data_IF_937081148728
#
_entry.id   IF_937081148728
#
_cell.length_a   1.000
_cell.length_b   1.000
_cell.length_c   1.000
_cell.angle_alpha   90.00
_cell.angle_beta   90.00
_cell.angle_gamma   90.00
#
_symmetry.space_group_name_H-M   'P 1'
#
loop_
_entity.id
_entity.type
_entity.pdbx_description
1 polymer ?
#
# COMPACT_ATOMS: atom_id res chain seq x y z
N UNK A 1 -9.48 -8.52 -12.75
CA UNK A 1 -9.69 -9.82 -12.51
C UNK A 1 -11.11 -10.40 -12.08
N UNK A 2 -11.39 -9.39 -11.62
CA UNK A 2 -13.17 -9.90 -11.43
C UNK A 2 -14.00 -9.51 -11.84
N UNK A 3 -13.54 -8.42 -12.91
CA UNK A 3 -14.68 -7.79 -14.27
C UNK A 3 -14.16 -8.72 -15.29
N UNK A 4 -12.95 -9.16 -15.54
CA UNK A 4 -13.04 -10.31 -16.80
C UNK A 4 -13.46 -11.30 -16.56
N UNK A 5 -13.72 -12.23 -15.16
CA UNK A 5 -14.54 -13.18 -14.56
C UNK A 5 -15.88 -12.56 -14.77
N UNK A 6 -16.48 -11.53 -14.76
CA UNK A 6 -17.82 -11.49 -14.63
C UNK A 6 -17.98 -11.68 -13.13
N UNK A 7 -17.56 -11.70 -11.74
CA UNK A 7 -17.93 -12.02 -10.23
C UNK A 7 -17.72 -10.58 -10.19
N UNK A 8 -18.45 -10.51 -8.48
CA UNK A 8 -18.01 -9.78 -7.63
C UNK A 8 -17.39 -9.45 -6.67
N UNK A 9 -17.13 -10.74 -6.43
CA UNK A 9 -15.77 -11.03 -4.84
C UNK A 9 -15.20 -12.51 -4.84
N UNK A 10 -13.97 -12.55 -4.11
CA UNK A 10 -13.23 -13.34 -4.45
C UNK A 10 -14.01 -14.88 -4.55
N UNK A 11 -14.78 -14.87 -3.48
CA UNK A 11 -15.37 -16.37 -3.44
C UNK A 11 -16.14 -16.59 -4.68
N UNK A 12 -17.00 -15.39 -5.12
CA UNK A 12 -16.92 -16.38 -6.65
C UNK A 12 -16.35 -16.09 -7.70
N UNK A 13 -15.26 -15.61 -7.51
CA UNK A 13 -14.18 -15.95 -8.64
C UNK A 13 -13.67 -17.63 -8.18
N UNK A 14 -13.03 -17.49 -7.66
CA UNK A 14 -12.30 -19.22 -6.93
C UNK A 14 -13.49 -20.03 -7.15
N UNK A 15 -14.61 -20.08 -7.11
CA UNK A 15 -15.53 -21.14 -7.63
C UNK A 15 -16.08 -21.45 -8.97
N UNK A 16 -15.47 -19.86 -9.50
CA UNK A 16 -15.36 -19.94 -11.11
C UNK A 16 -14.71 -20.55 -11.38
N UNK A 17 -13.56 -20.33 -11.40
CA UNK A 17 -12.27 -21.08 -12.29
C UNK A 17 -12.14 -22.64 -11.88
N UNK A 18 -12.90 -23.30 -10.75
CA UNK A 18 -12.48 -24.60 -10.34
C UNK A 18 -13.64 -25.44 -11.39
N UNK A 19 -14.73 -24.22 -11.79
CA UNK A 19 -15.85 -25.04 -13.04
C UNK A 19 -15.60 -24.46 -14.61
N UNK A 20 -14.79 -23.82 -15.13
CA UNK A 20 -14.18 -23.40 -15.82
C UNK A 20 -13.13 -24.09 -16.69
N UNK A 21 -13.67 -24.52 -17.86
CA UNK A 21 -13.03 -25.41 -18.62
C UNK A 21 -11.57 -24.94 -19.50
N UNK A 22 -10.48 -25.20 -18.88
CA UNK A 22 -9.42 -24.65 -19.78
C UNK A 22 -9.05 -25.22 -20.75
N UNK A 23 -8.93 -24.00 -21.56
CA UNK A 23 -8.53 -24.10 -23.28
C UNK A 23 -6.55 -24.99 -23.32
N UNK A 24 -7.21 -25.75 -24.29
CA UNK A 24 -5.82 -26.83 -24.48
C UNK A 24 -4.64 -25.60 -24.76
N UNK A 25 -3.70 -25.24 -24.62
CA UNK A 25 -2.38 -24.85 -23.89
C UNK A 25 -2.35 -23.57 -23.22
N UNK A 26 -3.24 -23.28 -22.79
CA UNK A 26 -3.37 -21.95 -21.41
C UNK A 26 -3.15 -22.86 -20.11
N UNK A 27 -2.03 -21.90 -19.29
CA UNK A 27 -2.67 -22.36 -17.95
C UNK A 27 -3.85 -21.81 -16.74
N UNK A 28 -3.96 -22.74 -16.38
CA UNK A 28 -5.41 -22.81 -15.55
C UNK A 28 -4.72 -21.49 -15.00
N UNK A 29 -5.94 -20.97 -14.69
CA UNK A 29 -5.95 -19.61 -13.88
C UNK A 29 -6.15 -20.27 -12.27
N UNK A 30 -5.15 -19.31 -11.38
CA UNK A 30 -5.10 -19.72 -9.88
C UNK A 30 -5.90 -19.19 -8.97
N UNK A 31 -6.30 -20.40 -8.35
CA UNK A 31 -7.13 -19.88 -6.92
C UNK A 31 -6.89 -18.11 -6.57
N UNK A 32 -7.20 -17.64 -5.90
CA UNK A 32 -6.94 -16.35 -5.20
C UNK A 32 -6.93 -16.49 -4.05
N UNK A 33 -5.54 -16.35 -2.76
CA UNK A 33 -6.11 -16.42 -1.45
C UNK A 33 -6.75 -15.45 -0.99
N UNK A 34 -7.18 -15.56 0.47
CA UNK A 34 -7.37 -14.39 1.77
C UNK A 34 -6.00 -13.62 1.81
N UNK A 35 -5.78 -12.43 1.76
CA UNK A 35 -5.31 -12.11 2.67
C UNK A 35 -5.38 -10.90 3.66
N UNK A 36 -4.59 -11.50 5.06
CA UNK A 36 -5.18 -10.94 6.30
C UNK A 36 -3.64 -9.81 6.43
N UNK A 37 -3.71 -8.39 6.86
CA UNK A 37 -2.88 -7.22 6.47
C UNK A 37 -2.71 -7.03 8.48
N UNK A 38 -1.86 -7.32 9.06
CA UNK A 38 -1.77 -6.99 10.33
C UNK A 38 -0.75 -5.64 10.48
N UNK A 39 -0.99 -4.71 11.20
CA UNK A 39 0.02 -3.43 11.53
C UNK A 39 -0.71 -3.92 13.03
N UNK A 40 1.40 -3.94 13.52
CA UNK A 40 1.26 -3.79 15.30
C UNK A 40 1.17 -2.34 16.12
N UNK A 41 1.74 -1.53 15.25
CA UNK A 41 1.49 -0.50 15.67
C UNK A 41 1.33 0.50 14.80
N UNK A 42 0.42 0.98 14.56
CA UNK A 42 -0.01 2.13 13.74
C UNK A 42 0.92 3.52 14.15
N UNK A 43 0.91 4.06 15.50
CA UNK A 43 1.33 4.65 15.86
C UNK A 43 2.73 5.52 14.66
N UNK A 44 3.53 4.39 14.91
CA UNK A 44 4.80 4.38 14.20
C UNK A 44 4.56 4.84 12.72
N UNK A 45 3.62 4.24 11.47
CA UNK A 45 3.71 4.30 10.74
C UNK A 45 3.06 5.96 10.58
N UNK A 46 2.18 6.07 11.44
CA UNK A 46 1.30 7.33 11.61
C UNK A 46 2.49 8.84 11.96
N UNK A 47 4.00 8.28 12.79
CA UNK A 47 4.78 9.51 12.45
C UNK A 47 5.54 9.54 11.72
N UNK A 48 6.10 8.65 10.79
CA UNK A 48 6.28 8.91 9.04
C UNK A 48 5.55 9.68 8.25
N UNK A 49 4.20 9.02 7.85
CA UNK A 49 3.97 9.71 6.97
C UNK A 49 2.26 9.20 7.12
N UNK A 50 1.38 10.17 7.87
CA UNK A 50 0.36 10.23 8.55
C UNK A 50 -0.86 9.90 7.42
N UNK A 51 -0.67 11.51 6.26
CA UNK A 51 -1.25 11.21 5.37
C UNK A 51 -1.87 9.92 4.51
N UNK A 52 -0.56 9.50 3.88
CA UNK A 52 -0.63 8.56 2.90
C UNK A 52 -0.86 7.23 3.88
N UNK A 53 -1.12 6.98 5.01
CA UNK A 53 -1.02 5.72 6.08
C UNK A 53 -2.83 5.78 6.20
N UNK A 54 -3.20 6.60 6.34
CA UNK A 54 -4.65 7.10 6.61
C UNK A 54 -5.50 6.72 5.51
N UNK A 55 -4.89 7.65 4.29
CA UNK A 55 -5.67 6.89 3.29
C UNK A 55 -5.38 5.79 2.58
N UNK A 56 -4.21 5.44 2.67
CA UNK A 56 -4.01 3.81 1.89
C UNK A 56 -5.02 3.18 3.26
N UNK A 57 -5.48 2.90 4.56
CA UNK A 57 -5.78 2.72 5.38
C UNK A 57 -7.54 2.15 4.87
N UNK A 58 -7.72 3.55 4.81
CA UNK A 58 -9.21 4.14 4.12
C UNK A 58 -9.44 3.25 3.08
N UNK A 59 -8.46 3.46 1.81
CA UNK A 59 -8.88 2.85 0.91
C UNK A 59 -8.59 0.88 0.79
N UNK A 60 -8.04 0.98 1.44
CA UNK A 60 -8.43 -0.63 1.91
C UNK A 60 -9.42 -1.58 2.36
N UNK A 61 -9.90 -0.37 3.04
CA UNK A 61 -11.05 -0.71 4.22
C UNK A 61 -12.07 -0.62 3.49
N UNK A 62 -12.14 0.11 2.51
CA UNK A 62 -13.62 0.26 1.52
C UNK A 62 -13.69 -0.27 0.12
N UNK A 63 -12.52 -0.45 -0.36
CA UNK A 63 -12.50 -1.41 -1.48
C UNK A 63 -12.06 -3.05 -1.36
N UNK A 64 -11.15 -3.08 -0.56
CA UNK A 64 -10.60 -4.71 -0.40
C UNK A 64 -11.25 -5.94 0.71
N UNK A 65 -12.84 -5.45 1.07
CA UNK A 65 -13.79 -6.56 1.48
C UNK A 65 -13.96 -7.78 0.32
N UNK A 66 -13.75 -6.78 -0.87
CA UNK A 66 -14.52 -8.17 -1.88
C UNK A 66 -13.72 -8.41 -2.91
N UNK A 67 -12.45 -8.15 -2.33
CA UNK A 67 -11.07 -9.08 -3.05
C UNK A 67 -10.85 -10.13 -1.94
N UNK A 68 -11.10 -10.03 -0.65
CA UNK A 68 -10.78 -11.25 0.42
C UNK A 68 -9.75 -10.07 1.35
N UNK A 69 -9.30 -9.09 1.37
CA UNK A 69 -8.66 -8.37 1.91
C UNK A 69 -9.18 -8.32 3.55
N UNK A 70 -8.71 -8.57 4.31
CA UNK A 70 -9.15 -8.05 5.77
C UNK A 70 -7.54 -7.48 6.65
N UNK A 71 -8.14 -6.27 7.56
CA UNK A 71 -6.68 -5.80 8.33
C UNK A 71 -7.55 -5.73 9.86
N UNK A 72 -6.51 -5.97 10.60
CA UNK A 72 -6.24 -6.13 11.59
C UNK A 72 -4.98 -4.98 11.93
N UNK A 73 -5.60 -4.03 12.70
CA UNK A 73 -4.48 -2.40 13.13
C UNK A 73 -4.64 -2.60 14.44
N UNK A 74 -3.60 -2.48 15.23
CA UNK A 74 -3.24 -2.45 16.51
C UNK A 74 -2.35 -0.97 17.20
N UNK A 75 -2.32 -0.81 18.20
CA UNK A 75 -1.93 0.59 18.29
C UNK A 75 -1.73 0.48 20.37
N UNK A 76 -0.15 0.76 20.54
CA UNK A 76 -0.58 1.32 21.97
C UNK A 76 -0.63 2.54 22.23
N UNK A 77 -0.47 3.90 21.26
CA UNK A 77 -0.88 4.58 21.69
C UNK A 77 -2.35 5.24 20.88
N UNK A 78 -3.56 5.04 21.95
CA UNK A 78 -4.74 5.18 21.86
C UNK A 78 -4.90 7.19 21.44
N UNK A 79 -4.53 7.30 20.69
CA UNK A 79 -4.47 9.56 20.81
C UNK A 79 -5.36 9.47 19.72
N UNK A 80 -5.67 10.81 19.57
CA UNK A 80 -6.25 10.75 18.51
C UNK A 80 -6.10 11.73 16.65
N UNK A 81 -4.59 11.72 17.29
CA UNK A 81 -4.10 11.78 15.66
C UNK A 81 -3.54 10.45 15.20
N UNK A 82 -3.48 9.50 15.79
CA UNK A 82 -3.22 8.37 15.42
C UNK A 82 -4.33 7.33 15.28
N UNK A 83 -5.60 7.21 16.22
CA UNK A 83 -7.26 6.64 15.87
C UNK A 83 -7.88 7.51 15.44
N UNK A 84 -7.74 8.10 14.33
CA UNK A 84 -8.22 9.44 13.35
C UNK A 84 -9.68 9.26 13.28
N UNK A 85 -10.58 10.26 13.05
CA UNK A 85 -12.06 9.87 12.63
C UNK A 85 -12.34 8.84 11.33
N UNK A 86 -11.60 9.28 10.51
CA UNK A 86 -11.80 8.31 9.45
C UNK A 86 -11.07 7.19 9.21
N UNK A 87 -10.34 6.77 10.05
CA UNK A 87 -10.03 5.55 10.06
C UNK A 87 -11.03 4.54 10.85
N UNK A 88 -11.71 5.36 12.34
CA UNK A 88 -12.53 4.71 13.16
C UNK A 88 -14.08 4.88 11.90
N UNK A 89 -13.82 5.65 10.94
CA UNK A 89 -15.37 5.34 10.15
C UNK A 89 -15.30 4.60 9.11
N UNK A 90 -13.69 3.68 8.97
CA UNK A 90 -14.04 2.84 7.98
C UNK A 90 -13.61 0.94 8.92
N UNK A 91 -13.11 1.86 9.98
CA UNK A 91 -13.08 0.71 10.72
C UNK A 91 -13.70 -0.17 11.84
N UNK A 92 -15.01 -0.37 11.76
CA UNK A 92 -16.31 -0.43 12.76
C UNK A 92 -16.46 -1.15 13.96
N UNK A 93 -15.68 -2.25 13.91
CA UNK A 93 -15.12 -3.52 14.41
C UNK A 93 -14.34 -2.75 15.75
N UNK A 94 -14.25 -2.88 16.86
CA UNK A 94 -13.45 -2.16 17.45
C UNK A 94 -12.87 -2.82 19.20
N UNK A 95 -11.96 -3.04 19.53
CA UNK A 95 -10.83 -3.57 20.81
C UNK A 95 -10.47 -2.76 21.13
N UNK A 96 -10.83 -2.95 22.67
CA UNK A 96 -9.76 -1.81 23.89
C UNK A 96 -9.68 -2.80 25.15
N UNK A 97 -8.63 -3.32 24.85
CA UNK A 97 -8.04 -3.52 26.18
C UNK A 97 -7.50 -2.21 27.41
N UNK A 98 -7.76 -3.10 28.64
CA UNK A 98 -7.03 -1.61 30.04
C UNK A 98 -6.56 -0.50 29.15
N UNK A 99 -7.27 0.61 29.13
CA UNK A 99 -6.73 2.29 29.31
C UNK A 99 -6.11 2.61 30.44
N UNK A 100 -5.27 3.48 30.30
CA UNK A 100 -5.20 4.62 32.04
C UNK A 100 -6.37 5.72 31.85
N UNK A 101 -6.85 6.23 30.78
CA UNK A 101 -7.83 6.73 30.99
C UNK A 101 -9.57 6.46 30.27
N UNK A 102 -10.35 7.69 30.43
CA UNK A 102 -11.65 7.32 30.02
C UNK A 102 -11.15 8.18 28.75
N UNK A 103 -10.37 9.11 28.80
CA UNK A 103 -10.25 10.11 27.10
C UNK A 103 -9.29 8.38 26.36
N UNK A 104 -8.48 7.56 26.57
CA UNK A 104 -7.98 6.80 25.55
C UNK A 104 -9.22 5.89 25.36
N UNK A 105 -10.08 5.43 26.45
CA UNK A 105 -11.72 4.65 26.08
C UNK A 105 -12.43 5.29 25.13
N UNK A 106 -12.24 6.61 25.05
CA UNK A 106 -13.09 7.59 23.98
C UNK A 106 -12.71 7.47 22.85
N UNK A 107 -11.38 7.60 22.83
CA UNK A 107 -10.73 7.94 21.18
C UNK A 107 -10.73 6.10 21.12
N UNK A 108 -10.86 5.51 21.46
CA UNK A 108 -10.99 3.51 20.52
C UNK A 108 -12.46 3.51 20.63
N UNK A 109 -13.38 3.47 21.49
CA UNK A 109 -14.55 3.02 21.41
C UNK A 109 -15.75 3.82 21.33
N UNK A 110 -15.63 5.58 21.10
CA UNK A 110 -16.12 6.39 21.30
C UNK A 110 -17.33 6.47 22.81
N UNK A 111 -16.77 5.70 23.37
CA UNK A 111 -16.81 5.83 25.04
C UNK A 111 -16.16 5.65 26.41
N UNK A 112 -16.45 5.71 27.13
CA UNK A 112 -16.13 4.80 28.42
C UNK A 112 -16.55 3.63 28.91
N UNK A 113 -15.47 3.32 29.68
CA UNK A 113 -15.41 1.97 30.18
C UNK A 113 -14.10 0.97 30.52
N UNK A 114 -13.36 1.51 28.75
CA UNK A 114 -12.02 0.08 29.19
C UNK A 114 -10.93 0.73 29.97
N UNK A 115 -11.20 2.26 30.68
CA UNK A 115 -10.19 2.29 31.98
C UNK A 115 -10.84 1.75 33.12
N UNK A 116 -11.69 0.83 32.76
CA UNK A 116 -11.97 0.29 34.04
C UNK A 116 -12.09 -1.59 33.83
N UNK A 117 -11.01 -1.48 33.04
CA UNK A 117 -10.63 -3.68 32.86
C UNK A 117 -9.67 -3.57 33.90
N UNK A 118 -9.31 -4.79 33.97
CA UNK A 118 -8.88 -5.63 35.12
C UNK A 118 -7.21 -5.59 34.38
N UNK A 119 -6.97 -5.81 33.01
CA UNK A 119 -5.98 -6.07 32.13
C UNK A 119 -5.94 -7.89 32.10
N UNK A 120 -4.54 -7.70 31.63
CA UNK A 120 -4.46 -9.12 31.37
C UNK A 120 -5.42 -10.68 30.29
N UNK A 121 -6.00 -9.51 28.75
CA UNK A 121 -6.30 -9.56 28.33
C UNK A 121 -7.83 -9.57 28.54
N UNK A 122 -7.97 -8.85 29.74
CA UNK A 122 -10.27 -8.12 29.99
C UNK A 122 -9.93 -7.06 28.42
N UNK A 123 -11.10 -6.98 28.08
CA UNK A 123 -10.77 -6.03 27.12
C UNK A 123 -12.85 -5.88 26.63
N UNK A 124 -13.03 -4.98 25.97
CA UNK A 124 -14.75 -4.57 25.50
C UNK A 124 -14.28 -4.82 24.34
N UNK A 125 -14.77 -5.93 23.61
CA UNK A 125 -15.37 -6.01 22.40
C UNK A 125 -16.36 -5.32 21.60
N UNK A 126 -15.85 -4.31 20.34
CA UNK A 126 -17.18 -3.62 19.54
C UNK A 126 -17.23 -3.59 18.03
N UNK A 127 -17.90 -5.43 18.20
CA UNK A 127 -18.31 -5.49 16.52
C UNK A 127 -19.31 -4.55 15.82
N UNK A 128 -19.58 -4.41 14.61
CA UNK A 128 -20.24 -3.49 13.54
C UNK A 128 -21.33 -4.59 13.90
N UNK A 129 -22.62 -3.56 14.38
CA UNK A 129 -24.01 -3.58 14.12
C UNK A 129 -24.17 -4.09 15.76
N UNK A 130 -23.41 -4.02 16.88
CA UNK A 130 -23.86 -4.32 18.64
C UNK A 130 -24.29 -2.49 18.61
N UNK A 131 -25.05 -1.77 19.57
CA UNK A 131 -25.34 -1.21 20.06
C UNK A 131 -24.53 -0.90 21.32
N UNK A 132 -23.73 -1.74 22.10
CA UNK A 132 -22.96 -1.30 22.95
C UNK A 132 -21.49 -2.51 22.77
N UNK A 133 -20.56 -2.33 23.31
CA UNK A 133 -19.23 -3.06 23.26
C UNK A 133 -19.86 -4.08 24.45
N UNK A 134 -19.34 -5.69 24.16
CA UNK A 134 -19.55 -6.88 25.13
C UNK A 134 -18.09 -7.11 25.67
N UNK A 135 -17.87 -7.49 27.45
CA UNK A 135 -16.16 -7.54 27.73
C UNK A 135 -16.24 -8.62 27.47
N UNK A 136 -15.42 -9.29 27.44
CA UNK A 136 -14.70 -10.36 26.92
C UNK A 136 -13.37 -10.94 27.64
N UNK A 137 -13.21 -11.82 28.21
CA UNK A 137 -11.99 -12.06 29.03
C UNK A 137 -11.13 -12.84 28.21
N UNK A 138 -10.05 -12.47 27.65
CA UNK A 138 -9.33 -13.18 26.60
C UNK A 138 -8.52 -13.82 27.21
N UNK A 139 -8.07 -15.03 27.11
CA UNK A 139 -7.26 -16.18 27.51
C UNK A 139 -5.50 -15.34 27.74
N UNK A 140 -4.86 -15.86 28.17
CA UNK A 140 -3.25 -15.47 28.40
C UNK A 140 -2.49 -16.38 27.41
N UNK A 141 -1.69 -15.88 26.93
CA UNK A 141 -0.83 -16.45 26.41
C UNK A 141 0.59 -15.94 25.99
N UNK A 142 1.34 -17.76 26.52
CA UNK A 142 2.70 -17.20 27.18
C UNK A 142 3.66 -16.81 25.82
N UNK A 143 4.66 -16.31 26.01
CA UNK A 143 5.79 -16.03 24.64
C UNK A 143 6.32 -17.33 24.28
N UNK A 144 6.08 -18.18 25.37
CA UNK A 144 6.69 -19.77 24.71
C UNK A 144 5.54 -20.54 23.87
N UNK A 145 4.29 -20.50 24.22
CA UNK A 145 2.88 -20.68 23.58
C UNK A 145 3.06 -20.26 21.81
N UNK A 146 3.41 -19.00 22.05
CA UNK A 146 3.41 -18.25 20.76
C UNK A 146 5.12 -18.86 19.57
N UNK A 147 6.02 -19.15 20.52
CA UNK A 147 6.80 -19.71 20.14
C UNK A 147 6.69 -20.90 19.35
N UNK A 148 6.39 -21.98 20.34
CA UNK A 148 5.44 -23.15 19.90
C UNK A 148 4.50 -23.55 18.56
N UNK A 149 3.98 -22.44 18.56
CA UNK A 149 2.99 -22.36 17.71
C UNK A 149 3.68 -21.88 16.17
N UNK A 150 4.62 -20.85 16.34
CA UNK A 150 5.31 -20.10 14.84
C UNK A 150 6.23 -21.56 14.43
N UNK A 151 6.84 -22.30 15.91
CA UNK A 151 7.53 -23.28 14.89
C UNK A 151 7.00 -24.52 14.06
N UNK A 152 5.64 -24.40 14.67
CA UNK A 152 4.92 -25.57 14.14
C UNK A 152 4.93 -25.27 12.78
N UNK A 153 4.00 -24.10 12.87
CA UNK A 153 3.81 -23.29 11.34
C UNK A 153 5.59 -23.53 10.45
N UNK A 154 6.06 -23.14 10.96
CA UNK A 154 7.65 -23.06 10.10
C UNK A 154 7.74 -24.46 9.23
N UNK A 155 7.56 -25.78 10.27
CA UNK A 155 7.86 -26.62 10.05
C UNK A 155 6.74 -27.20 8.99
N UNK A 156 5.56 -26.52 8.90
CA UNK A 156 4.63 -27.31 7.93
C UNK A 156 4.98 -26.53 6.84
N UNK A 157 5.78 -25.05 6.52
CA UNK A 157 6.03 -24.41 4.93
C UNK A 157 7.15 -24.99 4.83
N UNK A 158 7.93 -25.81 5.35
CA UNK A 158 9.19 -26.78 4.83
C UNK A 158 8.79 -27.87 3.92
N UNK A 159 7.22 -28.43 4.13
CA UNK A 159 6.35 -29.11 2.96
C UNK A 159 5.42 -28.64 2.41
N UNK A 160 5.24 -27.17 1.77
CA UNK A 160 4.31 -26.70 1.22
C UNK A 160 4.35 -25.46 0.39
N UNK A 161 4.24 -24.93 -1.04
CA UNK A 161 4.48 -24.59 -1.60
C UNK A 161 3.91 -22.57 -1.34
N UNK A 162 4.20 -22.36 -0.05
CA UNK A 162 3.76 -21.33 0.24
C UNK A 162 5.05 -20.37 0.26
N UNK A 163 6.48 -20.22 -0.57
CA UNK A 163 7.09 -19.44 -0.63
C UNK A 163 7.22 -18.47 -1.62
N UNK A 164 6.42 -19.58 -2.92
CA UNK A 164 6.68 -19.28 -4.16
C UNK A 164 5.39 -17.90 -4.00
N UNK A 165 4.38 -18.02 -3.08
CA UNK A 165 3.53 -16.29 -3.06
C UNK A 165 4.06 -15.58 -2.39
N UNK A 166 4.79 -15.44 -1.20
CA UNK A 166 5.53 -13.85 -0.38
C UNK A 166 6.41 -13.79 -1.92
N UNK A 167 7.25 -14.40 -2.45
CA UNK A 167 8.46 -13.90 -3.55
C UNK A 167 7.63 -13.21 -4.65
N UNK A 168 6.53 -13.77 -4.89
CA UNK A 168 5.16 -13.45 -6.33
C UNK A 168 4.81 -11.94 -5.70
N UNK A 169 4.71 -11.74 -4.34
CA UNK A 169 4.45 -10.38 -3.87
C UNK A 169 4.80 -9.36 -3.30
N UNK A 170 6.25 -9.87 -3.14
CA UNK A 170 7.47 -8.70 -3.16
C UNK A 170 8.27 -8.47 -4.53
N UNK A 171 8.26 -9.22 -5.27
CA UNK A 171 8.45 -8.72 -6.44
C UNK A 171 7.72 -7.38 -7.19
N UNK A 172 6.34 -8.19 -6.93
CA UNK A 172 5.14 -7.35 -7.47
C UNK A 172 5.39 -6.43 -6.64
N UNK A 173 5.50 -6.15 -5.36
CA UNK A 173 5.76 -4.91 -4.69
C UNK A 173 7.04 -4.12 -5.00
N UNK A 174 8.07 -4.76 -5.19
CA UNK A 174 9.08 -4.27 -5.85
C UNK A 174 9.10 -3.40 -7.08
N UNK A 175 8.30 -4.32 -8.01
CA UNK A 175 7.63 -4.03 -9.41
C UNK A 175 6.87 -2.64 -9.64
N UNK A 176 5.96 -2.86 -8.77
CA UNK A 176 4.90 -1.37 -7.83
C UNK A 176 5.55 -0.12 -7.33
N UNK A 177 6.75 -0.55 -6.28
CA UNK A 177 7.53 0.67 -5.90
C UNK A 177 7.97 1.39 -6.92
N UNK A 178 8.70 0.86 -7.87
CA UNK A 178 9.45 1.44 -9.49
C UNK A 178 8.30 2.40 -9.87
N UNK A 179 6.68 2.16 -9.87
CA UNK A 179 6.01 2.51 -10.54
C UNK A 179 4.36 3.35 -9.71
N UNK A 180 5.23 3.99 -8.59
CA UNK A 180 4.17 4.26 -8.04
C UNK A 180 3.76 5.84 -7.74
N UNK A 181 2.74 5.85 -9.03
CA UNK A 181 1.24 7.19 -9.09
C UNK A 181 1.44 7.62 -10.32
N UNK A 182 0.25 6.76 -10.41
CA UNK A 182 -0.84 7.17 -11.51
C UNK A 182 -1.79 6.32 -12.04
N UNK A 183 -3.01 6.04 -11.74
CA UNK A 183 -4.17 5.79 -12.47
C UNK A 183 -4.24 6.14 -14.08
N UNK A 184 -4.22 5.03 -14.81
CA UNK A 184 -4.77 5.70 -16.04
C UNK A 184 -3.92 4.15 -16.92
N UNK A 185 -4.74 3.74 -17.20
CA UNK A 185 -4.89 2.87 -18.66
C UNK A 185 -4.03 2.56 -19.48
N UNK A 186 -3.05 1.50 -19.65
CA UNK A 186 -2.02 1.59 -21.12
C UNK A 186 -1.21 -0.09 -20.68
N UNK A 187 -1.04 -0.62 -21.68
CA UNK A 187 -0.60 -1.78 -21.66
C UNK A 187 0.72 -2.20 -21.95
N UNK A 188 1.88 -2.54 -21.63
CA UNK A 188 3.55 -2.78 -22.50
C UNK A 188 4.45 -2.71 -21.14
N UNK A 189 4.90 -4.03 -20.83
CA UNK A 189 6.44 -4.08 -20.50
C UNK A 189 8.01 -3.56 -21.27
N UNK A 190 8.73 -3.26 -21.11
CA UNK A 190 9.55 -2.54 -21.53
C UNK A 190 10.40 -1.64 -20.99
N UNK A 191 11.27 -0.91 -20.86
CA UNK A 191 11.75 0.42 -20.66
C UNK A 191 11.39 1.46 -21.29
N UNK A 192 9.89 1.98 -20.85
CA UNK A 192 9.39 3.05 -21.35
C UNK A 192 9.54 4.40 -20.46
N UNK A 193 10.20 5.31 -21.88
CA UNK A 193 10.33 6.01 -21.59
C UNK A 193 8.71 6.86 -21.95
N UNK A 194 8.83 8.15 -20.39
CA UNK A 194 7.41 8.52 -20.35
C UNK A 194 7.33 9.55 -21.77
N UNK A 195 6.25 9.78 -22.02
CA UNK A 195 5.37 10.05 -23.21
C UNK A 195 6.37 11.80 -23.27
N UNK A 196 5.70 12.34 -22.62
CA UNK A 196 6.78 13.62 -22.28
C UNK A 196 8.20 13.82 -22.49
N UNK A 197 8.65 12.33 -22.03
CA UNK A 197 10.36 12.82 -22.07
C UNK A 197 10.73 13.53 -23.37
N UNK A 198 10.67 13.36 -24.44
CA UNK A 198 11.55 13.88 -25.79
C UNK A 198 10.82 15.69 -25.50
N UNK A 199 9.69 15.65 -25.36
CA UNK A 199 9.19 17.48 -24.80
C UNK A 199 10.32 17.84 -24.25
N UNK A 200 10.41 17.48 -22.90
CA UNK A 200 10.78 18.10 -21.65
C UNK A 200 12.14 18.40 -22.21
N UNK A 201 12.65 16.99 -22.56
CA UNK A 201 14.45 17.50 -22.95
C UNK A 201 14.67 18.46 -23.90
N UNK A 202 13.84 18.52 -24.70
CA UNK A 202 14.11 19.50 -26.09
C UNK A 202 13.48 21.29 -25.13
N UNK A 203 12.72 20.89 -24.19
CA UNK A 203 12.30 22.76 -23.55
C UNK A 203 13.47 22.79 -22.35
N UNK A 204 13.88 21.63 -21.79
CA UNK A 204 14.94 21.92 -20.81
C UNK A 204 16.37 22.37 -21.47
N UNK A 205 16.61 22.12 -22.42
CA UNK A 205 18.18 21.93 -23.27
C UNK A 205 17.82 23.58 -23.97
N UNK A 206 16.58 23.70 -24.53
CA UNK A 206 16.08 25.21 -25.07
C UNK A 206 16.24 26.92 -23.87
N UNK A 207 16.02 26.29 -22.89
CA UNK A 207 15.66 26.95 -21.82
C UNK A 207 17.37 26.89 -20.77
N UNK A 208 17.88 26.25 -21.02
CA UNK A 208 19.09 25.98 -19.91
C UNK A 208 19.23 25.95 -18.59
N UNK A 209 18.13 25.22 -18.10
CA UNK A 209 17.49 25.20 -16.84
C UNK A 209 16.35 24.24 -16.85
N UNK A 210 16.86 23.20 -16.14
CA UNK A 210 15.88 21.93 -15.31
C UNK A 210 15.30 22.07 -13.92
N UNK A 211 14.30 22.47 -13.95
CA UNK A 211 13.72 22.23 -12.66
C UNK A 211 12.43 21.87 -12.96
N UNK A 212 11.99 20.77 -11.81
CA UNK A 212 10.76 20.45 -11.58
C UNK A 212 9.30 20.99 -11.78
N UNK A 213 9.65 22.25 -11.10
CA UNK A 213 8.43 23.26 -11.35
C UNK A 213 8.00 24.33 -12.99
N UNK A 214 9.06 24.34 -13.91
CA UNK A 214 9.28 24.10 -14.87
C UNK A 214 8.26 23.28 -15.63
N UNK A 215 8.79 21.90 -15.43
CA UNK A 215 8.48 20.87 -16.07
C UNK A 215 6.57 20.99 -15.83
N UNK A 216 6.61 21.13 -14.55
CA UNK A 216 4.81 20.71 -14.09
C UNK A 216 3.96 22.08 -15.19
N UNK A 217 4.87 23.44 -14.89
CA UNK A 217 4.06 24.59 -15.53
C UNK A 217 3.74 24.71 -16.88
N UNK A 218 4.69 23.85 -17.64
CA UNK A 218 4.83 23.75 -19.15
C UNK A 218 3.84 22.60 -19.66
N UNK A 219 4.36 21.62 -19.50
CA UNK A 219 3.46 19.92 -19.73
C UNK A 219 2.28 19.53 -18.67
N UNK A 220 1.90 20.51 -18.20
CA UNK A 220 0.74 20.65 -17.35
C UNK A 220 0.33 18.92 -15.88
N UNK A 221 1.54 18.94 -16.10
CA UNK A 221 1.62 17.40 -15.25
C UNK A 221 1.88 17.95 -13.98
N UNK A 222 1.63 16.38 -12.90
CA UNK A 222 1.47 16.53 -11.81
C UNK A 222 3.32 16.63 -10.85
N UNK A 223 3.95 16.84 -10.03
CA UNK A 223 4.49 17.05 -9.15
C UNK A 223 5.31 15.85 -9.77
N UNK A 224 4.94 14.56 -9.56
CA UNK A 224 5.28 13.01 -8.94
C UNK A 224 5.69 12.49 -10.62
N UNK A 225 5.05 12.94 -11.64
CA UNK A 225 4.94 12.72 -13.04
C UNK A 225 6.67 13.65 -13.55
N UNK A 226 6.35 14.68 -13.29
CA UNK A 226 7.62 15.51 -13.55
C UNK A 226 8.93 15.32 -13.12
N UNK A 227 8.89 14.98 -11.83
CA UNK A 227 10.19 14.54 -11.15
C UNK A 227 10.80 12.74 -11.79
N UNK A 228 9.40 12.45 -12.19
CA UNK A 228 10.21 11.38 -12.71
C UNK A 228 10.74 11.08 -14.50
N UNK A 229 10.34 12.40 -15.26
CA UNK A 229 10.62 12.32 -16.27
C UNK A 229 12.16 13.50 -16.03
N UNK A 230 12.05 14.16 -15.00
CA UNK A 230 13.80 14.38 -14.55
C UNK A 230 14.75 13.80 -14.45
N UNK A 231 14.49 12.49 -13.41
CA UNK A 231 15.07 11.54 -13.28
C UNK A 231 15.23 10.62 -14.20
N UNK A 232 14.44 10.16 -15.51
CA UNK A 232 14.68 10.04 -16.64
C UNK A 232 15.87 10.71 -17.68
N UNK A 233 15.60 12.21 -17.36
CA UNK A 233 16.83 12.81 -18.63
C UNK A 233 18.03 12.67 -17.54
N UNK A 234 18.01 12.86 -15.95
CA UNK A 234 19.64 12.11 -15.48
C UNK A 234 19.77 11.64 -15.70
N UNK A 235 19.50 9.78 -16.30
CA UNK A 235 19.81 9.08 -16.47
C UNK A 235 20.40 8.78 -17.79
N UNK A 236 19.67 9.07 -18.51
CA UNK A 236 20.26 9.83 -19.85
C UNK A 236 21.17 11.12 -20.14
N UNK A 237 21.66 11.44 -19.40
CA UNK A 237 22.36 12.64 -18.83
C UNK A 237 22.62 13.23 -20.20
N UNK A 238 20.69 13.96 -19.97
CA UNK A 238 20.54 15.15 -20.25
C UNK A 238 20.63 16.24 -19.67
N UNK A 239 20.53 16.10 -18.20
CA UNK A 239 20.76 16.82 -17.05
C UNK A 239 21.65 16.15 -16.47
N UNK A 240 22.28 16.78 -15.13
CA UNK A 240 23.25 16.65 -14.15
C UNK A 240 22.45 16.46 -12.66
N UNK A 241 22.84 15.71 -11.58
CA UNK A 241 22.27 15.09 -10.49
C UNK A 241 21.97 16.34 -9.85
N UNK A 242 21.44 16.38 -8.70
CA UNK A 242 20.20 17.31 -7.83
C UNK A 242 21.18 18.03 -6.88
N UNK A 243 21.18 19.04 -6.74
CA UNK A 243 22.00 20.04 -6.10
C UNK A 243 21.66 20.49 -5.11
N UNK A 244 20.35 19.85 -4.41
CA UNK A 244 19.58 20.69 -3.25
C UNK A 244 18.21 21.04 -4.09
N UNK A 245 18.14 22.67 -3.14
CA UNK A 245 16.79 23.41 -4.20
C UNK A 245 17.10 24.00 -5.15
N UNK A 246 18.53 23.55 -6.07
CA UNK A 246 19.08 24.56 -7.10
C UNK A 246 18.17 23.94 -8.06
N UNK A 247 18.21 24.76 -9.03
CA UNK A 247 17.60 23.58 -10.52
C UNK A 247 18.76 23.05 -11.43
N UNK A 248 19.20 21.61 -11.82
CA UNK A 248 19.67 21.13 -12.04
C UNK A 248 20.80 21.53 -13.73
N UNK A 249 21.76 20.92 -13.21
CA UNK A 249 22.46 21.74 -14.55
C UNK A 249 22.34 20.95 -15.88
N UNK A 250 21.89 21.36 -17.16
CA UNK A 250 21.86 20.91 -18.51
C UNK A 250 23.33 20.44 -18.82
N UNK A 251 23.03 19.06 -19.18
CA UNK A 251 24.74 18.65 -19.84
C UNK A 251 24.86 18.20 -21.24
N UNK A 252 23.85 18.69 -21.79
CA UNK A 252 23.86 17.95 -23.12
C UNK A 252 23.19 19.15 -24.27
N UNK A 253 23.71 19.37 -25.78
CA UNK A 253 23.24 20.01 -26.38
C UNK A 253 22.03 19.53 -27.20
N UNK A 254 21.20 20.54 -28.00
CA UNK A 254 20.36 19.79 -28.93
C UNK A 254 20.69 19.24 -30.18
N UNK A 255 21.73 19.09 -30.27
CA UNK A 255 22.40 18.02 -31.00
C UNK A 255 22.84 17.12 -31.32
N UNK A 256 23.93 16.51 -29.64
CA UNK A 256 23.87 15.91 -28.88
C UNK A 256 22.41 15.10 -28.66
N UNK A 257 21.67 15.52 -28.17
CA UNK A 257 20.31 14.91 -27.92
C UNK A 257 19.57 13.76 -29.31
N UNK A 258 19.88 15.03 -30.12
CA UNK A 258 19.05 14.65 -31.07
C UNK A 258 20.08 13.07 -31.95
N UNK A 259 21.17 13.26 -31.34
CA UNK A 259 22.28 11.57 -31.92
C UNK A 259 21.61 11.03 -30.58
N UNK A 260 21.61 11.55 -29.60
CA UNK A 260 20.76 10.35 -28.49
C UNK A 260 19.74 9.48 -29.12
N UNK A 261 18.78 10.77 -29.52
CA UNK A 261 17.23 9.86 -29.79
C UNK A 261 17.39 8.60 -31.25
N UNK A 262 18.37 8.76 -31.46
CA UNK A 262 18.90 8.34 -33.32
C UNK A 262 19.51 7.00 -32.38
N UNK A 263 19.79 6.54 -31.28
CA UNK A 263 20.62 5.47 -31.01
C UNK A 263 19.73 4.79 -30.15
N UNK A 264 18.21 5.06 -28.95
CA UNK A 264 17.67 4.75 -28.50
C UNK A 264 16.09 4.74 -28.97
#
# INVERSE_FOLDING_TARGET
>A
KFADYNVRDLKGYNKKIETMPVPEGEEAPKKMPQIVIIVDELADLMMVCPGEVEESICRLAQLARAAGIHLIIATQRPSVDVITGLIKANMPSRVAFSVSSGVDSRTILDMNGAEKLLGKGDMLFYPQGYSKPARVQGAFVSDKEVSDVVDYLKNQALGNTYSNYAEDIEEKIKNIGSSGGSSGSGSGGGNDRDEYFEEAARFIIDKDKASIGMLQRVLKIGFNRAARIMDQLCEYGVVGEEEGTKPRKVLMSMEQFEQLLEEI
#
